data_IF_551223738937
#
_entry.id   IF_551223738937
#
_cell.length_a   1.000
_cell.length_b   1.000
_cell.length_c   1.000
_cell.angle_alpha   90.00
_cell.angle_beta   90.00
_cell.angle_gamma   90.00
#
_symmetry.space_group_name_H-M   'P 1'
#
loop_
_entity.id
_entity.type
_entity.pdbx_description
1 polymer ?
#
# COMPACT_ATOMS: atom_id res chain seq x y z
N UNK A 1 -17.31 -8.07 -8.85
CA UNK A 1 -16.86 -8.15 -10.47
C UNK A 1 -15.71 -9.06 -10.86
N UNK A 2 -15.40 -9.72 -12.01
CA UNK A 2 -14.47 -10.45 -12.62
C UNK A 2 -12.93 -9.92 -11.90
N UNK A 3 -12.99 -8.64 -12.45
CA UNK A 3 -11.80 -8.04 -11.70
C UNK A 3 -11.70 -8.25 -10.36
N UNK A 4 -12.50 -7.66 -9.18
CA UNK A 4 -12.72 -8.07 -7.84
C UNK A 4 -11.96 -9.28 -7.53
N UNK A 5 -12.89 -10.54 -8.08
CA UNK A 5 -12.46 -11.56 -7.85
C UNK A 5 -10.82 -12.13 -8.09
N UNK A 6 -10.20 -11.14 -9.27
CA UNK A 6 -8.89 -11.34 -9.24
C UNK A 6 -8.49 -10.63 -8.46
N UNK A 7 -8.61 -9.92 -7.57
CA UNK A 7 -7.47 -9.29 -6.90
C UNK A 7 -7.87 -9.53 -5.39
N UNK A 8 -8.86 -10.14 -5.27
CA UNK A 8 -9.27 -11.25 -4.23
C UNK A 8 -8.49 -12.32 -3.84
N UNK A 9 -8.03 -13.21 -5.16
CA UNK A 9 -6.83 -14.14 -5.56
C UNK A 9 -5.52 -13.75 -5.50
N UNK A 10 -4.95 -12.53 -5.75
CA UNK A 10 -3.93 -12.06 -5.90
C UNK A 10 -3.77 -11.30 -4.39
N UNK A 11 -4.53 -10.79 -4.08
CA UNK A 11 -4.29 -10.76 -2.12
C UNK A 11 -4.35 -11.87 -1.51
N UNK A 12 -5.07 -13.04 -1.81
CA UNK A 12 -4.97 -13.98 -1.23
C UNK A 12 -3.49 -14.86 -1.56
N UNK A 13 -2.76 -15.02 -2.42
CA UNK A 13 -1.69 -15.33 -3.32
C UNK A 13 -0.54 -14.43 -2.28
N UNK A 14 -1.02 -13.30 -2.18
CA UNK A 14 0.39 -12.34 -1.50
C UNK A 14 0.07 -12.85 0.13
N UNK A 15 -1.08 -12.67 1.13
CA UNK A 15 -0.71 -12.87 1.76
C UNK A 15 -0.28 -14.42 2.56
N UNK A 16 -0.70 -15.41 1.76
CA UNK A 16 0.23 -17.03 1.55
C UNK A 16 1.55 -16.65 1.48
N UNK A 17 1.87 -16.01 0.39
CA UNK A 17 3.70 -15.72 0.01
C UNK A 17 4.20 -15.42 1.41
N UNK A 18 3.56 -13.95 2.41
CA UNK A 18 3.66 -13.55 3.58
C UNK A 18 4.30 -14.45 4.59
N UNK A 19 2.75 -15.55 4.82
CA UNK A 19 2.83 -15.94 5.81
C UNK A 19 4.11 -17.22 5.91
N UNK A 20 4.16 -17.20 4.65
CA UNK A 20 5.20 -18.60 4.31
C UNK A 20 6.48 -17.84 4.79
N UNK A 21 6.93 -16.77 4.17
CA UNK A 21 7.89 -15.93 4.82
C UNK A 21 8.31 -15.74 6.04
N UNK A 22 7.41 -14.97 6.69
CA UNK A 22 6.95 -14.92 8.23
C UNK A 22 7.68 -16.00 8.98
N UNK A 23 6.66 -17.38 8.43
CA UNK A 23 6.81 -18.67 8.80
C UNK A 23 8.65 -19.14 8.55
N UNK A 24 9.17 -18.96 7.63
CA UNK A 24 10.65 -19.20 7.56
C UNK A 24 11.45 -18.26 8.19
N UNK A 25 11.50 -17.14 8.31
CA UNK A 25 12.19 -16.66 9.21
C UNK A 25 11.71 -16.71 11.12
N UNK A 26 10.41 -16.58 11.07
CA UNK A 26 10.44 -16.87 12.44
C UNK A 26 10.82 -18.13 13.26
N UNK A 27 11.49 -19.12 12.51
CA UNK A 27 12.51 -20.50 12.58
C UNK A 27 13.81 -19.62 13.20
N UNK A 28 14.26 -18.34 12.87
CA UNK A 28 15.31 -17.72 12.75
C UNK A 28 14.90 -16.63 13.88
N UNK A 29 13.87 -16.52 14.86
CA UNK A 29 13.32 -15.06 15.58
C UNK A 29 12.51 -14.10 14.93
N UNK A 30 11.37 -13.71 15.64
CA UNK A 30 10.49 -12.96 15.53
C UNK A 30 10.50 -12.03 14.77
N UNK A 31 9.64 -12.04 13.53
CA UNK A 31 9.34 -11.53 12.63
C UNK A 31 7.79 -10.63 12.87
N UNK A 32 7.91 -9.44 12.23
CA UNK A 32 7.11 -8.56 12.50
C UNK A 32 7.06 -8.02 10.48
N UNK A 33 6.02 -8.84 10.22
CA UNK A 33 5.85 -8.84 8.62
C UNK A 33 5.86 -7.14 8.15
N UNK A 34 6.70 -6.07 7.67
CA UNK A 34 6.32 -5.01 7.44
C UNK A 34 5.90 -4.49 6.29
N UNK A 35 6.35 -4.80 5.50
CA UNK A 35 5.72 -4.12 3.40
C UNK A 35 5.79 -5.48 2.94
N UNK A 36 5.12 -4.96 1.08
CA UNK A 36 5.62 -5.79 0.01
C UNK A 36 6.92 -5.16 -0.16
N UNK A 37 7.78 -3.81 0.38
CA UNK A 37 8.96 -3.97 0.62
C UNK A 37 10.02 -5.11 0.73
N UNK A 38 9.69 -5.91 1.44
CA UNK A 38 10.35 -7.24 1.97
C UNK A 38 10.43 -8.57 0.41
N UNK A 39 9.67 -8.00 -0.45
CA UNK A 39 9.56 -8.51 -1.95
C UNK A 39 10.95 -8.36 -2.57
N UNK A 40 11.66 -7.60 -1.92
CA UNK A 40 13.05 -7.27 -3.20
C UNK A 40 12.62 -6.16 -4.19
N UNK A 41 12.18 -5.21 -4.40
CA UNK A 41 11.94 -4.41 -5.09
C UNK A 41 13.20 -3.29 -5.35
N UNK A 42 14.14 -3.69 -6.56
CA UNK A 42 15.45 -2.66 -6.61
C UNK A 42 15.72 -1.69 -6.56
N UNK A 43 16.79 -1.46 -6.04
CA UNK A 43 17.42 0.23 -5.52
C UNK A 43 17.10 1.46 -7.12
N UNK A 44 16.75 0.37 -8.33
CA UNK A 44 17.14 1.53 -9.34
C UNK A 44 16.06 2.12 -10.00
N UNK A 45 14.95 1.49 -9.57
CA UNK A 45 13.70 2.14 -10.00
C UNK A 45 13.26 3.52 -9.10
N UNK A 46 13.82 3.49 -8.05
CA UNK A 46 13.80 4.65 -7.01
C UNK A 46 14.38 5.49 -7.34
N UNK A 47 15.38 5.71 -7.49
CA UNK A 47 16.71 6.77 -7.95
C UNK A 47 16.11 7.78 -8.95
N UNK A 48 15.05 8.08 -9.78
CA UNK A 48 15.12 8.39 -10.51
C UNK A 48 13.41 9.27 -10.02
N UNK A 49 12.69 8.26 -8.87
CA UNK A 49 11.90 9.51 -8.65
C UNK A 49 11.91 10.17 -7.69
N UNK A 50 11.21 11.64 -7.98
CA UNK A 50 11.05 12.74 -6.69
C UNK A 50 11.38 12.32 -5.61
N UNK A 51 11.40 13.34 -4.64
CA UNK A 51 11.94 12.96 -3.31
C UNK A 51 10.51 12.37 -2.49
N UNK A 52 9.24 13.80 -3.01
CA UNK A 52 7.95 13.08 -2.27
C UNK A 52 7.65 11.64 -3.03
N UNK A 53 7.50 11.33 -3.96
CA UNK A 53 7.57 9.78 -4.24
C UNK A 53 8.65 8.87 -3.92
N UNK A 54 9.60 8.85 -3.76
CA UNK A 54 10.04 8.15 -2.24
C UNK A 54 9.88 8.25 -1.15
N UNK A 55 9.72 9.28 -0.57
CA UNK A 55 8.85 8.90 0.74
C UNK A 55 7.76 8.54 0.81
N UNK A 56 6.84 9.05 -0.27
CA UNK A 56 5.21 8.04 -0.34
C UNK A 56 5.56 6.34 -0.60
N UNK A 57 6.86 5.86 -1.67
CA UNK A 57 6.81 4.64 -1.70
C UNK A 57 7.44 3.92 -0.60
N UNK A 58 8.40 4.69 0.48
CA UNK A 58 8.96 4.58 1.94
C UNK A 58 7.71 4.07 2.95
N UNK A 59 6.82 5.05 2.85
CA UNK A 59 5.89 5.17 3.66
C UNK A 59 4.86 4.14 3.79
N UNK A 60 4.10 3.87 2.52
CA UNK A 60 3.46 2.80 1.94
C UNK A 60 3.90 1.36 2.31
N UNK A 61 5.46 1.35 1.99
CA UNK A 61 6.37 -0.05 2.57
C UNK A 61 6.59 0.24 4.02
N UNK A 62 5.64 1.01 4.95
CA UNK A 62 5.96 0.35 6.24
C UNK A 62 4.88 0.35 6.72
N UNK A 63 3.60 -0.12 6.30
CA UNK A 63 1.74 -0.10 6.51
C UNK A 63 2.01 -1.44 6.37
N UNK A 64 1.05 -2.11 7.69
CA UNK A 64 0.69 -4.07 7.21
C UNK A 64 0.28 -3.79 5.94
N UNK A 65 0.20 -5.25 5.44
CA UNK A 65 0.03 -5.37 4.30
C UNK A 65 -1.16 -5.28 3.92
N UNK A 66 -2.67 -5.24 4.38
CA UNK A 66 -4.01 -5.46 4.46
C UNK A 66 -3.93 -3.59 4.22
N UNK A 67 -3.23 -2.68 4.84
CA UNK A 67 -3.54 -1.53 4.50
C UNK A 67 -2.73 -0.94 3.30
N UNK A 68 -1.59 -1.55 3.10
CA UNK A 68 -1.39 -0.88 1.87
C UNK A 68 -2.07 -1.72 0.65
N UNK A 69 -2.11 -2.88 0.60
CA UNK A 69 -3.35 -2.83 -0.53
C UNK A 69 -4.27 -2.37 -0.78
N UNK A 70 -4.93 -2.39 0.68
CA UNK A 70 -6.64 -1.14 0.44
C UNK A 70 -5.95 0.25 -0.28
N UNK A 71 -5.13 0.42 0.25
CA UNK A 71 -4.84 2.22 -0.27
C UNK A 71 -4.85 2.12 -2.10
N UNK A 72 -3.52 1.03 -2.18
CA UNK A 72 -2.91 0.54 -3.50
C UNK A 72 -4.44 0.38 -4.61
N UNK A 73 -5.31 -0.16 -4.02
CA UNK A 73 -6.64 -0.66 -4.84
C UNK A 73 -7.14 0.58 -4.84
N UNK A 74 -7.41 1.56 -3.76
CA UNK A 74 -8.49 2.72 -3.80
C UNK A 74 -7.79 3.53 -4.84
N UNK A 75 -6.15 4.02 -4.97
CA UNK A 75 -5.42 5.22 -5.64
C UNK A 75 -4.85 4.77 -7.15
N UNK A 76 -5.20 3.43 -7.14
CA UNK A 76 -4.62 3.15 -8.65
C UNK A 76 -5.20 2.68 -9.28
N UNK A 77 -6.37 1.51 -8.36
CA UNK A 77 -7.50 0.49 -9.76
C UNK A 77 -9.03 1.48 -9.44
N UNK A 78 -8.88 2.74 -8.39
CA UNK A 78 -10.42 3.44 -8.69
C UNK A 78 -11.41 2.45 -7.92
N UNK A 79 -11.15 1.10 -7.04
CA UNK A 79 -12.31 0.36 -6.79
C UNK A 79 -12.88 1.44 -5.39
N UNK A 80 -14.19 0.95 -5.65
CA UNK A 80 -15.23 1.66 -4.54
C UNK A 80 -15.09 1.26 -2.75
N UNK A 81 -15.57 1.34 -2.47
CA UNK A 81 -15.65 0.32 -0.94
C UNK A 81 -16.54 -0.51 -0.89
N UNK A 82 -17.41 -0.84 -2.00
CA UNK A 82 -18.46 -2.23 -2.19
C UNK A 82 -17.45 -2.86 -3.09
N UNK A 83 -16.32 -2.93 -3.67
CA UNK A 83 -15.71 -3.60 -4.66
C UNK A 83 -14.72 -4.13 -3.86
N UNK A 84 -13.76 -3.18 -2.29
CA UNK A 84 -12.90 -3.76 -1.84
C UNK A 84 -13.71 -4.82 -0.82
N UNK A 85 -15.21 -4.28 -0.31
CA UNK A 85 -15.91 -5.37 0.77
C UNK A 85 -15.56 -6.36 0.01
N UNK A 86 -15.50 -7.00 -1.29
CA UNK A 86 -15.80 -8.25 -1.77
C UNK A 86 -14.17 -8.99 -1.98
N UNK A 87 -13.55 -7.48 -2.08
CA UNK A 87 -11.70 -8.17 -2.39
C UNK A 87 -10.96 -8.67 -0.84
N UNK A 88 -11.78 -7.82 0.40
CA UNK A 88 -11.29 -8.45 1.65
C UNK A 88 -12.47 -9.22 2.11
N UNK A 89 -13.24 -9.79 1.43
CA UNK A 89 -14.59 -10.21 2.33
C UNK A 89 -14.61 -9.77 3.46
N UNK A 90 -15.17 -8.71 3.51
CA UNK A 90 -15.57 -7.64 4.64
C UNK A 90 -16.93 -7.01 4.58
N UNK A 91 -17.54 -6.24 5.39
CA UNK A 91 -18.97 -5.50 5.11
C UNK A 91 -18.15 -3.82 4.58
N UNK A 92 -19.06 -3.33 4.22
CA UNK A 92 -18.40 -2.17 3.39
C UNK A 92 -18.18 -1.15 4.20
N UNK A 93 -18.88 -1.09 5.74
CA UNK A 93 -18.94 0.04 6.51
C UNK A 93 -17.63 -0.61 7.69
N UNK A 94 -16.90 -2.01 7.53
CA UNK A 94 -15.70 -2.17 7.86
C UNK A 94 -14.77 -2.03 6.96
N UNK A 95 -14.43 -2.06 5.63
CA UNK A 95 -13.78 -0.73 4.63
C UNK A 95 -13.48 0.41 4.81
N UNK A 96 -14.46 1.05 4.92
CA UNK A 96 -14.46 2.40 5.47
C UNK A 96 -13.90 2.60 6.42
N UNK A 97 -13.75 1.88 7.99
CA UNK A 97 -13.05 1.88 9.02
C UNK A 97 -11.97 1.82 8.73
N UNK A 98 -11.34 1.04 7.89
CA UNK A 98 -9.95 0.56 7.60
C UNK A 98 -9.33 1.35 6.91
N UNK A 99 -9.80 1.62 5.70
CA UNK A 99 -9.75 3.16 4.80
C UNK A 99 -9.26 4.48 5.75
N UNK A 100 -10.09 4.54 6.56
CA UNK A 100 -9.76 6.12 7.41
C UNK A 100 -8.65 5.59 8.22
N UNK A 101 -8.46 4.55 8.62
CA UNK A 101 -7.38 4.27 9.86
C UNK A 101 -5.76 3.91 8.75
N UNK A 102 -5.50 2.99 7.48
CA UNK A 102 -4.92 3.06 6.60
C UNK A 102 -4.34 4.38 6.39
N UNK A 103 -5.12 5.55 5.96
CA UNK A 103 -5.04 6.88 5.81
C UNK A 103 -4.14 7.23 6.86
N UNK A 104 -4.85 7.28 8.08
CA UNK A 104 -4.28 7.73 9.42
C UNK A 104 -2.58 6.96 9.49
N UNK A 105 -2.31 5.67 9.51
CA UNK A 105 -1.28 5.32 9.52
C UNK A 105 -0.03 5.87 8.52
N UNK A 106 -1.05 5.45 6.98
CA UNK A 106 0.29 6.56 6.01
C UNK A 106 0.82 8.26 6.70
N UNK A 107 -0.13 8.79 7.11
CA UNK A 107 0.24 9.80 7.37
C UNK A 107 1.19 10.05 8.49
N UNK A 108 0.99 9.03 9.81
CA UNK A 108 1.91 9.28 11.15
C UNK A 108 3.25 8.44 10.04
N UNK A 109 3.45 7.19 9.20
CA UNK A 109 4.28 6.80 9.12
C UNK A 109 5.52 8.42 7.95
N UNK A 110 4.36 8.52 6.77
CA UNK A 110 4.87 9.73 6.21
C UNK A 110 5.58 10.94 7.23
N UNK A 111 4.71 11.47 8.40
CA UNK A 111 5.48 12.15 9.39
C UNK A 111 6.92 12.28 10.06
N UNK A 112 6.73 10.94 10.38
CA UNK A 112 8.64 10.32 10.50
C UNK A 112 9.26 10.40 9.66
N UNK A 113 9.02 10.57 8.46
CA UNK A 113 9.86 10.30 7.50
C UNK A 113 10.46 11.71 6.92
N UNK A 114 9.50 12.57 6.94
CA UNK A 114 9.55 13.80 6.02
C UNK A 114 10.25 14.93 7.57
N UNK A 115 10.66 15.81 6.77
CA UNK A 115 11.79 16.59 7.62
C UNK A 115 10.93 18.26 7.92
N UNK A 116 9.57 18.27 7.80
CA UNK A 116 8.82 19.22 7.82
C UNK A 116 7.82 19.60 7.48
N UNK A 117 6.76 19.98 7.88
CA UNK A 117 4.81 19.85 8.19
C UNK A 117 4.50 20.14 6.55
N UNK A 118 5.38 20.84 5.67
CA UNK A 118 5.10 21.25 4.72
C UNK A 118 5.42 20.38 3.92
N UNK A 119 6.60 19.80 3.92
CA UNK A 119 7.14 18.48 3.55
C UNK A 119 5.90 17.24 3.25
N UNK A 120 5.23 17.01 4.46
CA UNK A 120 4.79 16.11 4.75
C UNK A 120 2.99 16.47 4.09
N UNK A 121 2.26 16.94 3.84
CA UNK A 121 1.31 18.03 3.17
C UNK A 121 1.53 17.97 1.91
N UNK A 122 2.80 18.22 1.05
CA UNK A 122 3.21 17.87 -0.14
C UNK A 122 3.41 17.03 -0.81
N UNK A 123 3.55 16.05 0.35
CA UNK A 123 3.90 14.71 -0.08
C UNK A 123 2.02 13.83 -0.02
N UNK A 124 1.59 13.89 0.68
CA UNK A 124 -0.20 13.58 1.09
C UNK A 124 -1.04 14.04 -0.15
N UNK A 125 -0.77 15.39 -0.82
CA UNK A 125 -1.08 16.03 -2.17
C UNK A 125 -0.80 15.35 -2.82
N UNK A 126 0.32 15.28 -2.93
CA UNK A 126 1.53 14.38 -4.46
C UNK A 126 0.43 13.33 -4.40
N UNK A 127 0.22 12.13 -3.36
CA UNK A 127 -0.41 10.94 -3.35
C UNK A 127 -1.12 11.02 -4.46
N UNK A 128 -2.38 12.02 -4.73
CA UNK A 128 -3.59 11.89 -5.76
C UNK A 128 -3.45 12.22 -6.98
N UNK A 129 -2.44 13.47 -6.91
CA UNK A 129 -2.01 13.60 -8.61
C UNK A 129 -0.85 12.31 -9.06
N UNK A 130 0.11 12.01 -8.34
CA UNK A 130 1.43 10.01 -8.91
C UNK A 130 0.71 9.49 -9.14
N UNK A 131 -0.44 8.91 -7.96
CA UNK A 131 -1.20 7.59 -8.43
C UNK A 131 -2.42 8.11 -9.81
N UNK A 132 -2.47 9.51 -10.13
CA UNK A 132 -3.24 9.77 -11.78
C UNK A 132 -2.04 9.68 -12.58
N UNK A 133 -0.75 10.61 -12.35
CA UNK A 133 0.62 9.94 -13.36
C UNK A 133 0.93 8.28 -13.77
N UNK A 134 0.85 7.65 -12.38
CA UNK A 134 1.23 6.19 -12.89
C UNK A 134 0.34 5.53 -13.60
N UNK A 135 -1.05 5.46 -13.30
CA UNK A 135 -2.10 5.06 -13.97
C UNK A 135 -1.67 6.01 -15.78
N UNK A 136 -1.94 6.67 -16.16
CA UNK A 136 -1.77 7.52 -17.41
C UNK A 136 -0.32 6.31 -18.05
N UNK A 137 0.90 6.31 -17.49
CA UNK A 137 2.05 5.83 -17.61
C UNK A 137 1.77 3.73 -18.00
N UNK A 138 0.87 3.44 -17.29
CA UNK A 138 0.55 2.25 -17.23
C UNK A 138 -0.81 1.78 -18.37
N UNK A 139 -0.98 2.26 -18.85
CA UNK A 139 -2.41 2.66 -19.94
C UNK A 139 -1.56 2.76 -21.31
N UNK A 140 -0.23 2.94 -21.76
CA UNK A 140 0.35 3.22 -22.87
C UNK A 140 1.13 1.54 -23.00
#
# INVERSE_FOLDING_TARGET
SARTWLFAIARNILKQWFERRARARAREGPAIERSIADLGAGPNTVLQLRREQRLLVAALQRLPLDAQVLLELVYWERLKARELAEVFDAPEGTIRTRLRKAKQELRGTLDELTRTAEELEMTMKGLETWAGELRDAWRR
#
